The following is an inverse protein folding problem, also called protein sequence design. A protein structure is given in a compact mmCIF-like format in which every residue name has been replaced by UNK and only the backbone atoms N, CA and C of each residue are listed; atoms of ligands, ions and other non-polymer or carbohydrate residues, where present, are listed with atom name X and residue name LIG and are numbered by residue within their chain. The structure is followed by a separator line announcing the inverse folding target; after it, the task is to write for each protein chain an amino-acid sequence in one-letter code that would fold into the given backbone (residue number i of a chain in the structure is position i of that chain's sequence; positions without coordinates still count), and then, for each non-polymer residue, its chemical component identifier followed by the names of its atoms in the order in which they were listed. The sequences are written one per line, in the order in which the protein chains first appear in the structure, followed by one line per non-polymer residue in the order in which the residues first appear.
data_IF_313642053626
#
_entry.id   IF_313642053626
#
_cell.length_a   1.000
_cell.length_b   1.000
_cell.length_c   1.000
_cell.angle_alpha   90.00
_cell.angle_beta   90.00
_cell.angle_gamma   90.00
#
_symmetry.space_group_name_H-M   'P 1'
#
loop_
_entity.id
_entity.type
_entity.pdbx_description
1 polymer ?
#
# COMPACT_ATOMS: atom_id res chain seq x y z
N UNK A 1 -29.74 -41.43 -20.88
CA UNK A 1 -28.09 -41.53 -20.77
C UNK A 1 -28.15 -39.66 -20.79
N UNK A 2 -28.21 -39.81 -19.51
CA UNK A 2 -27.94 -37.61 -19.41
C UNK A 2 -26.40 -37.79 -18.84
N UNK A 3 -25.88 -36.74 -20.26
CA UNK A 3 -24.89 -36.14 -19.51
C UNK A 3 -24.52 -34.68 -20.08
N UNK A 4 -24.62 -34.10 -18.82
CA UNK A 4 -23.92 -33.00 -18.08
C UNK A 4 -23.87 -31.11 -19.56
N UNK A 5 -24.81 -30.41 -19.19
CA UNK A 5 -24.76 -29.30 -19.00
C UNK A 5 -23.35 -28.44 -18.43
N UNK A 6 -22.26 -28.42 -18.82
CA UNK A 6 -21.28 -27.64 -17.85
C UNK A 6 -21.54 -26.43 -17.64
N UNK A 7 -22.02 -25.80 -15.70
CA UNK A 7 -22.35 -24.75 -16.13
C UNK A 7 -20.71 -23.40 -16.18
N UNK A 8 -20.97 -22.80 -17.35
CA UNK A 8 -20.00 -21.72 -16.95
C UNK A 8 -20.37 -20.71 -15.60
N UNK A 9 -20.25 -20.75 -14.80
CA UNK A 9 -20.43 -19.98 -13.44
C UNK A 9 -18.89 -18.82 -14.21
N UNK A 10 -19.30 -18.09 -14.87
CA UNK A 10 -18.70 -16.69 -14.99
C UNK A 10 -19.39 -15.69 -13.66
N UNK A 11 -18.06 -15.89 -12.89
CA UNK A 11 -18.09 -14.95 -11.61
C UNK A 11 -18.50 -13.37 -11.86
N UNK A 12 -19.55 -12.93 -11.73
CA UNK A 12 -20.12 -11.64 -12.12
C UNK A 12 -19.57 -10.83 -11.09
N UNK A 13 -18.43 -10.13 -11.33
CA UNK A 13 -17.43 -9.19 -10.50
C UNK A 13 -18.03 -7.97 -10.53
N UNK A 14 -19.23 -7.41 -9.44
CA UNK A 14 -19.56 -6.16 -9.70
C UNK A 14 -18.70 -5.00 -8.41
N UNK A 15 -18.77 -3.98 -9.39
CA UNK A 15 -18.12 -2.64 -7.96
C UNK A 15 -19.01 -2.31 -6.91
N UNK A 16 -18.67 -2.50 -5.81
CA UNK A 16 -19.42 -1.73 -5.00
C UNK A 16 -19.78 -0.25 -4.61
N UNK A 17 -21.17 0.50 -4.52
CA UNK A 17 -21.31 1.64 -4.64
C UNK A 17 -20.73 2.16 -3.41
N UNK A 18 -21.12 1.82 -2.18
CA UNK A 18 -20.69 2.08 -0.88
C UNK A 18 -19.38 2.30 -0.57
N UNK A 19 -18.43 1.91 -0.69
CA UNK A 19 -16.95 1.82 -0.58
C UNK A 19 -16.72 2.84 -1.83
N UNK A 20 -17.09 2.50 -2.85
CA UNK A 20 -16.76 3.93 -3.54
C UNK A 20 -16.92 5.32 -3.25
N UNK A 21 -18.43 5.38 -2.75
CA UNK A 21 -18.38 6.91 -1.52
C UNK A 21 -17.71 7.28 -0.99
N UNK A 22 -17.12 6.18 -0.09
CA UNK A 22 -16.74 6.74 1.43
C UNK A 22 -15.23 6.65 1.13
N UNK A 23 -14.70 5.93 -0.31
CA UNK A 23 -13.58 5.92 -0.54
C UNK A 23 -13.28 7.62 -1.57
N UNK A 24 -13.58 7.41 -2.19
CA UNK A 24 -14.04 8.63 -3.21
C UNK A 24 -13.89 10.28 -2.22
N UNK A 25 -14.68 10.25 -1.47
CA UNK A 25 -14.96 11.34 -0.61
C UNK A 25 -13.41 11.53 -0.06
N UNK A 26 -12.58 10.16 0.98
CA UNK A 26 -11.52 10.62 1.95
C UNK A 26 -10.01 11.32 0.54
N UNK A 27 -10.29 10.17 -0.65
CA UNK A 27 -9.17 10.49 -1.49
C UNK A 27 -9.30 12.13 -1.82
N UNK A 28 -10.26 12.84 -2.08
CA UNK A 28 -10.60 13.94 -2.75
C UNK A 28 -10.06 15.13 -1.54
N UNK A 29 -10.43 14.48 -0.29
CA UNK A 29 -9.71 15.41 0.38
C UNK A 29 -8.08 15.16 1.17
N UNK A 30 -7.99 14.32 0.70
CA UNK A 30 -5.93 14.01 0.08
C UNK A 30 -5.52 14.63 -0.93
N UNK A 31 -6.21 14.69 -2.00
CA UNK A 31 -5.76 15.87 -3.34
C UNK A 31 -5.48 17.43 -2.47
N UNK A 32 -6.47 18.12 -2.03
CA UNK A 32 -6.54 19.09 -1.25
C UNK A 32 -5.26 19.53 -0.23
N UNK A 33 -5.33 18.09 0.08
CA UNK A 33 -3.47 18.18 0.59
C UNK A 33 -2.64 18.12 0.08
N UNK A 34 -2.64 17.37 -0.61
CA UNK A 34 -1.08 16.96 -1.80
C UNK A 34 -1.21 18.21 -2.24
N UNK A 35 -2.15 19.42 -2.90
CA UNK A 35 -1.54 20.56 -3.40
C UNK A 35 -0.88 21.67 -2.55
N UNK A 36 0.78 21.22 -3.75
CA UNK A 36 1.93 22.11 -3.09
C UNK A 36 1.42 23.56 -2.51
N UNK A 37 1.86 24.14 -1.25
CA UNK A 37 1.80 25.71 -1.50
C UNK A 37 2.33 26.43 -2.55
N UNK A 38 1.35 27.54 -2.93
CA UNK A 38 1.77 28.76 -3.57
C UNK A 38 3.19 29.42 -2.72
N UNK A 39 4.36 29.79 -3.43
CA UNK A 39 4.75 30.42 -2.50
C UNK A 39 4.48 32.09 -2.20
N UNK A 40 4.13 32.06 -1.34
CA UNK A 40 3.70 33.58 -0.77
C UNK A 40 2.64 33.59 0.48
N UNK A 41 2.67 32.58 1.37
CA UNK A 41 1.64 32.75 2.44
C UNK A 41 1.81 32.13 3.83
N UNK A 42 2.65 33.21 4.55
CA UNK A 42 2.36 32.71 5.58
C UNK A 42 1.80 32.62 6.70
N UNK A 43 1.54 30.99 7.46
CA UNK A 43 0.22 30.84 8.10
C UNK A 43 0.93 30.34 9.48
N UNK A 44 0.78 31.11 10.51
CA UNK A 44 1.06 30.74 11.94
C UNK A 44 1.06 28.95 12.40
N UNK A 45 2.03 28.86 13.01
CA UNK A 45 2.27 27.95 13.94
C UNK A 45 0.75 26.96 14.55
N UNK A 46 0.46 25.75 14.21
CA UNK A 46 0.23 24.84 14.67
C UNK A 46 -0.72 23.87 14.01
N UNK A 47 0.03 22.81 13.43
CA UNK A 47 -0.46 20.91 13.21
C UNK A 47 1.39 20.30 12.55
N UNK A 48 2.28 20.40 12.84
CA UNK A 48 3.05 19.59 12.96
C UNK A 48 2.88 18.02 12.73
N UNK A 49 1.67 17.86 11.78
CA UNK A 49 1.95 16.06 11.67
C UNK A 49 3.52 15.69 10.65
N UNK A 50 4.55 15.89 11.46
CA UNK A 50 5.74 15.20 11.68
C UNK A 50 5.43 14.10 12.53
N UNK A 51 4.74 12.75 12.30
CA UNK A 51 4.35 11.99 12.79
C UNK A 51 4.77 10.64 11.81
N UNK A 52 6.16 10.60 10.81
CA UNK A 52 6.93 9.73 10.04
C UNK A 52 7.06 8.83 11.67
N UNK A 53 6.58 7.57 11.55
CA UNK A 53 6.53 6.69 12.45
C UNK A 53 8.08 6.33 12.35
N UNK A 54 8.38 6.69 13.39
CA UNK A 54 10.17 6.76 14.12
C UNK A 54 10.45 5.03 13.92
N UNK A 55 10.46 3.81 12.68
CA UNK A 55 10.55 2.75 12.21
C UNK A 55 12.32 2.61 12.81
N UNK A 56 12.89 3.76 12.83
CA UNK A 56 14.72 3.36 13.50
C UNK A 56 14.27 3.84 14.71
N UNK A 57 13.40 2.19 15.23
CA UNK A 57 13.55 1.47 16.53
C UNK A 57 15.26 1.24 16.89
N UNK A 58 15.54 1.55 17.64
CA UNK A 58 17.20 1.25 18.14
C UNK A 58 17.61 -0.51 17.84
N UNK A 59 17.28 -0.88 16.87
CA UNK A 59 17.38 -2.10 16.23
C UNK A 59 18.13 -2.10 15.06
N UNK A 60 19.33 -1.06 15.36
CA UNK A 60 20.69 -1.30 14.85
C UNK A 60 20.87 -2.46 15.22
N UNK A 61 20.58 -3.37 15.04
CA UNK A 61 21.08 -4.90 14.96
C UNK A 61 22.17 -5.17 16.52
N UNK A 62 21.95 -5.06 17.53
CA UNK A 62 23.44 -5.76 18.46
C UNK A 62 23.28 -7.26 17.83
N UNK A 63 24.22 -7.49 17.22
CA UNK A 63 24.42 -8.79 17.36
C UNK A 63 26.07 -8.88 17.92
N UNK A 64 26.14 -9.22 19.38
CA UNK A 64 27.04 -9.31 19.89
C UNK A 64 28.16 -10.53 19.16
N UNK A 65 28.50 -10.41 18.10
CA UNK A 65 29.55 -11.01 17.68
C UNK A 65 30.86 -9.73 17.66
N UNK A 66 32.12 -10.04 18.50
CA UNK A 66 32.88 -9.02 18.78
C UNK A 66 33.47 -8.41 17.24
N UNK A 67 32.82 -8.25 16.13
CA UNK A 67 33.55 -8.02 14.82
C UNK A 67 32.47 -6.83 14.30
N UNK A 68 33.68 -5.26 14.33
CA UNK A 68 33.72 -4.13 14.11
C UNK A 68 32.16 -3.93 13.19
N UNK A 69 31.40 -2.99 14.08
CA UNK A 69 29.58 -3.21 13.60
C UNK A 69 29.69 -2.20 12.08
N UNK A 70 29.25 -3.04 11.48
CA UNK A 70 29.14 -2.68 10.00
C UNK A 70 27.38 -1.79 10.02
N UNK A 71 27.89 -0.48 10.68
CA UNK A 71 26.70 0.36 10.67
C UNK A 71 26.11 0.27 9.06
N UNK A 72 24.77 0.41 8.95
CA UNK A 72 24.45 0.66 7.75
C UNK A 72 24.66 1.95 7.57
N UNK A 73 25.32 2.98 6.28
CA UNK A 73 25.74 4.07 5.75
C UNK A 73 24.48 4.78 5.36
N UNK A 74 23.27 4.65 5.46
CA UNK A 74 22.13 5.19 5.53
C UNK A 74 21.21 4.94 6.23
N UNK A 75 20.64 6.05 7.06
CA UNK A 75 19.50 5.65 8.02
C UNK A 75 18.06 5.49 6.89
N UNK A 76 16.82 4.37 7.57
CA UNK A 76 16.00 3.94 6.49
C UNK A 76 15.35 5.17 6.51
N UNK A 77 14.87 6.03 6.92
CA UNK A 77 14.23 7.06 7.04
C UNK A 77 15.13 8.04 5.59
N UNK A 78 16.01 7.50 5.32
CA UNK A 78 17.37 8.77 4.32
C UNK A 78 16.95 8.06 3.37
N UNK A 79 16.36 7.08 2.96
CA UNK A 79 16.68 6.20 1.62
C UNK A 79 15.97 6.23 0.33
N UNK A 80 16.35 6.01 -0.05
CA UNK A 80 16.07 6.57 -1.96
C UNK A 80 15.19 6.34 -2.33
N UNK A 81 13.50 6.24 -2.10
CA UNK A 81 12.60 5.03 -3.01
C UNK A 81 12.34 5.53 -4.35
N UNK A 82 11.58 4.28 -4.77
CA UNK A 82 11.70 3.83 -6.21
C UNK A 82 10.67 3.06 -5.92
N UNK A 83 9.28 3.47 -5.91
CA UNK A 83 8.16 2.85 -5.22
C UNK A 83 6.83 2.52 -7.14
N UNK A 84 6.81 1.33 -6.97
CA UNK A 84 5.86 1.19 -8.08
C UNK A 84 4.32 0.46 -7.63
N UNK A 85 3.46 0.69 -8.11
CA UNK A 85 2.40 0.15 -7.97
C UNK A 85 2.40 -0.88 -8.15
N UNK A 86 1.85 -2.31 -7.83
CA UNK A 86 1.58 -3.73 -7.88
C UNK A 86 0.14 -3.91 -8.57
N UNK A 87 -0.80 -3.16 -8.70
CA UNK A 87 -2.28 -3.18 -8.90
C UNK A 87 -2.08 -3.66 -10.17
N UNK A 88 -3.72 -4.64 -10.59
CA UNK A 88 -3.88 -4.84 -11.91
C UNK A 88 -3.65 -3.94 -12.47
N UNK A 89 -3.22 -3.67 -13.77
CA UNK A 89 -3.27 -3.17 -14.85
C UNK A 89 -2.47 -1.76 -14.62
N UNK A 90 -1.90 -1.17 -13.14
CA UNK A 90 -1.45 0.15 -12.98
C UNK A 90 0.23 -0.26 -13.58
N UNK A 91 0.32 1.10 -13.71
CA UNK A 91 1.95 1.65 -14.43
C UNK A 91 2.77 2.30 -13.23
N UNK A 92 1.63 3.03 -12.44
CA UNK A 92 1.97 4.18 -11.57
C UNK A 92 3.68 3.58 -10.38
N UNK A 93 4.53 4.88 -10.38
CA UNK A 93 5.70 5.13 -9.85
C UNK A 93 5.71 6.09 -9.34
N UNK A 94 6.23 6.14 -8.21
CA UNK A 94 6.74 7.28 -7.60
C UNK A 94 8.10 7.11 -6.61
N UNK A 95 8.74 8.74 -5.93
CA UNK A 95 9.50 8.38 -5.35
C UNK A 95 9.30 8.93 -3.73
N UNK A 96 8.22 9.74 -3.51
CA UNK A 96 7.25 10.16 -2.26
C UNK A 96 6.59 8.72 -1.76
N UNK A 97 6.56 8.77 -0.40
CA UNK A 97 5.72 7.66 0.35
C UNK A 97 4.04 7.96 0.34
N UNK A 98 3.94 9.63 0.21
CA UNK A 98 2.66 9.84 0.93
C UNK A 98 1.87 9.78 -0.63
N UNK A 99 2.72 10.55 -2.12
CA UNK A 99 1.95 10.37 -3.61
C UNK A 99 1.77 8.96 -3.43
N UNK A 100 2.60 8.24 -3.11
CA UNK A 100 1.97 6.29 -3.56
C UNK A 100 1.21 5.96 -2.64
N UNK A 101 0.71 6.44 -1.19
CA UNK A 101 -0.10 5.86 -0.12
C UNK A 101 -1.45 6.60 -0.95
N UNK A 102 -1.50 7.56 -1.25
CA UNK A 102 -2.66 8.19 -1.79
C UNK A 102 -3.20 7.80 -3.13
N UNK A 103 -2.39 7.14 -4.20
CA UNK A 103 -2.46 6.64 -5.12
C UNK A 103 -2.92 5.12 -4.75
N UNK A 104 -2.71 4.31 -3.77
CA UNK A 104 -2.85 3.01 -3.80
C UNK A 104 -4.54 3.14 -2.90
N UNK A 105 -4.57 4.00 -2.33
CA UNK A 105 -5.68 4.42 -1.78
C UNK A 105 -7.34 4.48 -3.45
N UNK A 106 -6.70 5.51 -4.08
CA UNK A 106 -7.70 5.10 -5.38
C UNK A 106 -8.42 4.01 -6.32
N UNK A 107 -7.64 2.65 -5.47
CA UNK A 107 -7.98 1.27 -6.16
C UNK A 107 -8.78 1.01 -5.28
N UNK A 108 -9.44 1.65 -4.05
CA UNK A 108 -10.33 0.88 -3.06
C UNK A 108 -11.37 0.63 -3.56
N UNK A 109 -11.80 1.95 -4.16
CA UNK A 109 -13.31 2.05 -4.60
C UNK A 109 -13.88 1.12 -5.72
N UNK A 110 -12.68 0.13 -6.62
CA UNK A 110 -12.45 -0.70 -7.79
C UNK A 110 -12.29 -1.86 -7.48
N UNK A 111 -12.25 -2.32 -6.01
CA UNK A 111 -12.44 -3.58 -5.36
C UNK A 111 -13.37 -4.70 -6.18
N UNK A 112 -12.69 -5.61 -6.56
CA UNK A 112 -13.58 -7.06 -7.05
C UNK A 112 -14.42 -7.43 -5.61
N UNK A 113 -15.71 -7.67 -5.82
CA UNK A 113 -16.66 -8.65 -4.85
C UNK A 113 -16.64 -9.87 -5.46
N UNK A 114 -16.57 -10.64 -4.45
CA UNK A 114 -16.54 -12.69 -5.15
C UNK A 114 -17.46 -12.81 -4.67
N UNK A 115 -18.65 -14.21 -4.93
CA UNK A 115 -19.41 -14.77 -4.40
C UNK A 115 -18.21 -16.03 -3.95
N UNK A 116 -19.09 -15.90 -2.39
CA UNK A 116 -18.22 -17.19 -1.74
C UNK A 116 -19.10 -18.75 -1.49
N UNK A 117 -19.50 -19.20 -1.36
CA UNK A 117 -20.37 -20.68 -0.51
C UNK A 117 -22.42 -19.84 -0.87
N UNK A 118 -22.89 -20.14 0.02
CA UNK A 118 -24.14 -19.88 0.48
C UNK A 118 -24.26 -18.33 0.11
N UNK A 119 -23.90 -17.55 -0.92
CA UNK A 119 -24.23 -16.57 -1.18
C UNK A 119 -23.15 -15.15 -0.64
N UNK A 120 -22.18 -15.43 0.07
CA UNK A 120 -21.23 -14.67 0.99
C UNK A 120 -20.59 -13.68 -0.36
N UNK A 121 -20.21 -12.43 -0.22
CA UNK A 121 -20.04 -11.35 -0.58
C UNK A 121 -18.57 -11.38 -0.21
N UNK A 122 -17.46 -11.10 -0.51
CA UNK A 122 -16.07 -11.24 0.24
C UNK A 122 -15.32 -10.02 -1.23
N UNK A 123 -14.32 -8.49 -0.55
CA UNK A 123 -13.77 -8.18 -1.46
C UNK A 123 -12.53 -9.02 -1.84
N UNK A 124 -11.92 -8.80 -3.18
CA UNK A 124 -10.67 -9.49 -3.41
C UNK A 124 -9.36 -8.35 -3.72
N UNK A 125 -8.30 -8.82 -2.93
CA UNK A 125 -6.96 -7.52 -3.24
C UNK A 125 -6.68 -8.39 -4.62
N UNK A 126 -6.68 -7.03 -5.83
CA UNK A 126 -6.24 -7.46 -6.87
C UNK A 126 -4.30 -7.00 -6.78
N UNK A 127 -4.05 -6.76 -6.09
CA UNK A 127 -2.54 -6.32 -6.00
C UNK A 127 -1.48 -7.60 -6.42
N UNK A 128 -0.48 -7.42 -6.73
CA UNK A 128 -0.22 -8.89 -7.56
C UNK A 128 0.55 -10.01 -6.91
N UNK A 129 0.24 -10.78 -7.15
CA UNK A 129 0.50 -12.16 -6.13
C UNK A 129 0.06 -11.91 -4.69
N UNK A 130 -1.26 -11.21 -4.44
CA UNK A 130 -1.98 -11.07 -3.38
C UNK A 130 -3.15 -12.19 -3.50
N UNK A 131 -3.65 -12.76 -2.84
CA UNK A 131 -4.64 -13.91 -2.19
C UNK A 131 -5.52 -13.57 -1.02
N UNK A 132 -4.95 -12.17 -0.41
CA UNK A 132 -6.11 -11.86 0.67
C UNK A 132 -7.41 -11.24 0.26
N UNK A 133 -8.52 -11.91 0.75
CA UNK A 133 -10.30 -11.77 0.68
C UNK A 133 -10.92 -11.83 1.51
N UNK A 134 -11.73 -10.67 2.14
CA UNK A 134 -12.65 -10.26 3.28
C UNK A 134 -13.80 -10.07 2.99
N UNK A 135 -15.06 -10.15 3.72
CA UNK A 135 -15.82 -9.42 3.76
C UNK A 135 -16.02 -8.41 4.51
N UNK A 136 -15.19 -7.49 4.96
CA UNK A 136 -15.36 -6.36 6.01
C UNK A 136 -14.29 -5.58 5.07
N UNK A 137 -15.17 -4.52 4.57
CA UNK A 137 -14.68 -3.42 3.92
C UNK A 137 -13.52 -2.73 4.56
N UNK A 138 -13.91 -2.02 5.76
CA UNK A 138 -12.44 -1.76 6.78
C UNK A 138 -11.35 -2.36 6.29
N UNK A 139 -11.60 -4.09 6.88
CA UNK A 139 -10.41 -4.64 6.91
C UNK A 139 -9.69 -4.80 5.02
N UNK A 140 -10.34 -5.15 4.34
CA UNK A 140 -9.77 -4.84 2.97
C UNK A 140 -9.45 -3.53 2.61
N UNK A 141 -9.98 -2.77 3.33
CA UNK A 141 -9.08 -1.24 2.87
C UNK A 141 -8.21 -0.72 3.43
N UNK A 142 -7.51 -1.80 4.94
CA UNK A 142 -6.33 -1.85 5.94
C UNK A 142 -5.53 -2.51 5.14
N UNK A 143 -5.60 -3.69 4.70
CA UNK A 143 -4.69 -4.48 3.84
C UNK A 143 -4.50 -3.60 2.50
N UNK A 144 -5.17 -3.46 1.53
CA UNK A 144 -5.07 -2.51 0.69
C UNK A 144 -4.20 -1.80 0.79
N UNK A 145 -3.90 -0.58 1.70
CA UNK A 145 -3.27 0.17 2.29
C UNK A 145 -1.77 0.17 2.80
N UNK A 146 -1.93 -1.03 3.13
CA UNK A 146 -0.71 -1.68 4.27
C UNK A 146 0.38 -1.90 3.06
N UNK A 147 -0.10 -2.57 1.56
CA UNK A 147 0.54 -2.83 0.15
C UNK A 147 1.76 -1.55 0.17
N UNK A 148 1.18 -0.42 0.25
CA UNK A 148 2.12 0.87 0.00
C UNK A 148 3.14 0.68 1.03
N UNK A 149 2.93 0.54 2.28
CA UNK A 149 4.42 0.15 3.38
C UNK A 149 5.11 -0.88 2.88
N UNK A 150 4.50 -2.02 2.25
CA UNK A 150 4.91 -3.01 1.99
C UNK A 150 6.17 -3.14 1.04
N UNK A 151 5.93 -2.13 0.03
CA UNK A 151 5.99 -1.72 -0.86
C UNK A 151 7.44 -0.85 -0.70
N UNK A 152 7.76 0.01 -0.08
CA UNK A 152 8.61 0.89 0.77
C UNK A 152 9.72 0.03 1.85
N UNK A 153 9.21 -0.60 2.14
CA UNK A 153 10.24 -1.82 3.02
C UNK A 153 10.50 -2.67 2.31
N UNK A 154 9.96 -3.16 0.94
CA UNK A 154 10.60 -4.09 -0.21
C UNK A 154 12.22 -3.03 -1.36
N UNK A 155 11.36 -2.01 -1.09
CA UNK A 155 12.72 -1.03 -1.92
C UNK A 155 13.77 -0.46 -0.88
N UNK A 156 13.23 -0.23 -0.18
CA UNK A 156 14.52 -0.26 1.59
C UNK A 156 15.16 -1.69 1.43
N UNK A 157 15.13 -2.59 1.85
CA UNK A 157 15.57 -3.91 1.77
C UNK A 157 16.26 -4.09 0.35
N UNK A 158 16.04 -4.29 -1.11
CA UNK A 158 16.73 -3.98 -1.98
C UNK A 158 17.94 -3.36 -1.86
N UNK A 159 17.69 -1.66 -1.57
CA UNK A 159 18.57 -0.88 -1.86
C UNK A 159 19.80 -1.55 -0.17
N UNK A 160 19.45 -2.13 0.46
CA UNK A 160 20.36 -2.47 1.56
C UNK A 160 21.23 -3.55 1.17
N UNK A 161 20.84 -4.63 0.44
CA UNK A 161 20.82 -5.57 -0.24
C UNK A 161 22.08 -5.48 -1.17
N UNK A 162 21.53 -4.30 -2.01
CA UNK A 162 23.01 -3.67 -3.08
C UNK A 162 24.22 -3.05 -2.76
N UNK A 163 24.05 -2.55 -1.38
CA UNK A 163 25.13 -2.14 -0.89
C UNK A 163 26.01 -3.12 0.19
N UNK A 164 25.01 -4.22 1.06
CA UNK A 164 25.97 -5.08 1.53
C UNK A 164 26.11 -6.13 0.72
N UNK A 165 27.43 -6.79 0.65
CA UNK A 165 27.74 -7.62 0.25
C UNK A 165 27.55 -8.98 1.13
N UNK A 166 26.01 -9.87 0.86
CA UNK A 166 25.84 -10.63 1.61
C UNK A 166 26.53 -12.03 1.26
N UNK A 167 27.50 -12.82 2.57
CA UNK A 167 28.37 -13.83 1.81
C UNK A 167 27.45 -15.17 1.33
#
# INVERSE_FOLDING_TARGET
RELSKMSNDLDEFMPNTEIHERCSVWVRSQEELCKSPSPGVKRAADFEVDECIETDSEFDSVSECGHKRRRVATQLKNESLNLFCEWRECQFNTNSIDRFVNHVAFHIPDLEIKVVGDEQQVYVCQWKNCLYENGVSDEITRHVNFHSYHSKLKCIGANIRSRIKLP
#
